data_IF_637550212626
#
_entry.id   IF_637550212626
#
_cell.length_a   1.000
_cell.length_b   1.000
_cell.length_c   1.000
_cell.angle_alpha   90.00
_cell.angle_beta   90.00
_cell.angle_gamma   90.00
#
_symmetry.space_group_name_H-M   'P 1'
#
loop_
_entity.id
_entity.type
_entity.pdbx_description
1 polymer ?
#
# COMPACT_ATOMS: atom_id res chain seq x y z
N UNK A 1 15.12 4.56 -14.38
CA UNK A 1 15.33 5.21 -13.66
C UNK A 1 15.93 4.78 -12.56
N UNK A 2 16.88 5.32 -11.66
CA UNK A 2 17.48 4.44 -10.93
C UNK A 2 16.83 5.12 -9.27
N UNK A 3 16.22 5.88 -9.45
CA UNK A 3 15.17 6.10 -8.20
C UNK A 3 14.07 5.68 -7.85
N UNK A 4 13.90 4.67 -8.86
CA UNK A 4 12.41 3.55 -8.97
C UNK A 4 12.92 2.39 -9.16
N UNK A 5 14.33 2.26 -8.60
CA UNK A 5 14.59 0.56 -8.27
C UNK A 5 14.62 -0.13 -6.83
N UNK A 6 13.96 0.90 -6.23
CA UNK A 6 13.43 1.06 -4.50
C UNK A 6 12.13 0.08 -4.67
N UNK A 7 12.13 -1.04 -4.17
CA UNK A 7 10.85 -1.79 -4.81
C UNK A 7 10.36 -0.83 -3.75
N UNK A 8 10.59 -0.51 -2.50
CA UNK A 8 9.29 0.49 -1.61
C UNK A 8 8.79 1.57 -1.98
N UNK A 9 10.07 2.42 -2.69
CA UNK A 9 9.38 3.60 -3.57
C UNK A 9 8.18 3.06 -4.24
N UNK A 10 8.49 2.06 -5.39
CA UNK A 10 7.08 1.24 -6.38
C UNK A 10 5.75 1.23 -5.16
N UNK A 11 6.29 0.58 -4.07
CA UNK A 11 5.03 0.22 -3.42
C UNK A 11 4.18 1.61 -3.32
N UNK A 12 5.20 2.29 -2.35
CA UNK A 12 4.67 3.32 -2.06
C UNK A 12 3.60 4.56 -3.06
N UNK A 13 4.34 4.22 -4.45
CA UNK A 13 3.94 4.73 -5.34
C UNK A 13 2.50 4.16 -5.86
N UNK A 14 2.51 2.96 -5.64
CA UNK A 14 1.40 2.29 -5.77
C UNK A 14 0.35 2.16 -4.98
N UNK A 15 -0.04 2.63 -4.03
CA UNK A 15 -0.65 3.04 -2.49
C UNK A 15 -1.23 3.97 -3.08
N UNK A 16 -0.46 5.14 -3.28
CA UNK A 16 -1.36 6.28 -3.62
C UNK A 16 -1.46 6.89 -5.21
N UNK A 17 -1.17 5.39 -5.90
CA UNK A 17 -1.83 5.98 -7.08
C UNK A 17 -3.36 5.95 -7.84
N UNK A 18 -4.18 5.32 -7.00
CA UNK A 18 -5.54 5.94 -7.48
C UNK A 18 -6.56 6.40 -6.48
N UNK A 19 -5.56 7.48 -5.95
CA UNK A 19 -6.51 8.26 -4.45
C UNK A 19 -5.32 8.72 -3.16
N UNK A 20 -5.56 9.31 -2.99
CA UNK A 20 -4.94 9.98 -1.82
C UNK A 20 -5.14 9.26 -0.55
N UNK A 21 -3.61 8.84 0.41
CA UNK A 21 -3.85 8.45 1.20
C UNK A 21 -2.94 9.02 2.15
N UNK A 22 -3.43 8.41 3.92
CA UNK A 22 -2.63 9.26 4.74
C UNK A 22 -1.47 8.40 4.74
N UNK A 23 -0.31 8.84 5.66
CA UNK A 23 1.29 8.51 5.91
C UNK A 23 0.71 7.51 6.78
N UNK A 24 -0.22 7.52 7.78
CA UNK A 24 -0.09 6.23 8.19
C UNK A 24 -0.90 5.20 7.78
N UNK A 25 -1.78 4.92 6.71
CA UNK A 25 -2.34 4.04 6.34
C UNK A 25 -1.17 3.50 5.52
N UNK A 26 0.06 4.29 4.71
CA UNK A 26 0.87 3.55 4.09
C UNK A 26 1.77 3.19 4.82
N UNK A 27 2.20 3.46 6.33
CA UNK A 27 2.53 2.49 7.23
C UNK A 27 2.30 1.24 7.60
N UNK A 28 0.96 1.01 7.71
CA UNK A 28 0.31 -0.06 7.74
C UNK A 28 0.79 -0.48 7.05
N UNK A 29 0.25 -0.61 5.50
CA UNK A 29 -0.08 -1.40 4.43
C UNK A 29 1.82 -1.60 4.20
N UNK A 30 2.53 -0.96 4.68
CA UNK A 30 4.00 -1.36 4.34
C UNK A 30 4.47 -2.67 5.54
N UNK A 31 3.86 -2.44 6.68
CA UNK A 31 4.15 -3.51 7.50
C UNK A 31 5.33 -3.47 8.43
N UNK A 32 6.48 -3.56 7.62
CA UNK A 32 7.79 -3.81 8.88
C UNK A 32 8.74 -3.02 9.16
N UNK A 33 8.33 -1.70 8.71
CA UNK A 33 9.04 -0.43 8.61
C UNK A 33 8.67 0.50 9.84
N UNK A 34 9.62 0.94 10.08
CA UNK A 34 9.18 2.37 11.21
C UNK A 34 8.09 3.62 10.55
N UNK A 35 7.84 3.75 10.92
CA UNK A 35 7.15 5.12 10.62
C UNK A 35 8.12 6.64 10.06
N UNK A 36 9.13 6.55 10.90
CA UNK A 36 9.96 7.08 10.30
C UNK A 36 10.64 7.23 9.06
N UNK A 37 11.04 5.62 8.32
CA UNK A 37 11.22 5.39 7.49
C UNK A 37 10.21 6.01 6.25
N UNK A 38 9.23 5.32 6.46
CA UNK A 38 7.87 5.71 5.80
C UNK A 38 8.10 6.98 5.36
N UNK A 39 8.06 7.92 6.60
CA UNK A 39 8.20 9.76 6.06
C UNK A 39 8.95 9.88 5.64
N UNK A 40 9.99 9.75 5.76
CA UNK A 40 11.64 10.21 4.87
C UNK A 40 11.50 10.02 3.57
N UNK A 41 10.85 8.38 3.06
CA UNK A 41 10.71 8.43 2.05
C UNK A 41 9.91 8.96 1.07
N UNK A 42 8.64 9.22 1.85
CA UNK A 42 7.41 10.38 1.30
C UNK A 42 8.45 11.72 1.15
N UNK A 43 9.15 12.10 2.16
CA UNK A 43 9.88 13.23 1.80
C UNK A 43 10.79 13.87 0.58
N UNK A 44 11.18 11.90 0.56
CA UNK A 44 12.14 12.07 -0.59
C UNK A 44 11.43 11.67 -2.10
N UNK A 45 10.27 11.33 -2.07
CA UNK A 45 9.03 11.14 -3.37
C UNK A 45 8.94 12.71 -3.47
N UNK A 46 8.23 13.15 -2.56
CA UNK A 46 7.93 14.72 -2.76
C UNK A 46 9.11 15.44 -3.54
N UNK A 47 9.90 15.53 -2.77
CA UNK A 47 10.67 16.62 -3.09
C UNK A 47 11.19 16.38 -4.80
N UNK A 48 10.93 14.81 -5.22
CA UNK A 48 11.02 14.27 -6.25
C UNK A 48 10.23 14.72 -7.24
N UNK A 49 9.43 14.90 -6.71
CA UNK A 49 8.15 15.84 -7.71
C UNK A 49 7.16 14.77 -7.85
N UNK A 50 7.23 13.36 -7.30
CA UNK A 50 6.34 12.33 -8.11
C UNK A 50 5.15 12.39 -7.24
N UNK A 51 5.06 12.50 -5.52
CA UNK A 51 3.92 12.90 -4.94
C UNK A 51 3.74 14.04 -4.46
N UNK A 52 2.14 14.33 -4.41
CA UNK A 52 2.24 15.44 -3.83
C UNK A 52 1.70 15.46 -2.63
N UNK A 53 1.59 16.58 -1.87
CA UNK A 53 0.98 16.11 -0.19
C UNK A 53 0.35 17.18 -0.20
N UNK A 54 -0.79 17.17 0.78
CA UNK A 54 -1.87 17.86 1.74
C UNK A 54 -1.94 17.70 3.22
N UNK A 55 -2.71 18.88 3.52
CA UNK A 55 -2.97 18.81 4.99
C UNK A 55 -4.32 18.63 4.94
N UNK A 56 -5.15 17.38 5.71
CA UNK A 56 -6.62 17.43 5.91
C UNK A 56 -6.55 16.93 7.43
N UNK A 57 -6.67 17.85 8.08
CA UNK A 57 -6.58 18.19 9.30
C UNK A 57 -5.65 18.32 10.19
N UNK A 58 -5.58 16.79 10.62
CA UNK A 58 -4.30 16.24 11.85
C UNK A 58 -3.52 15.57 10.35
N UNK A 59 -4.11 15.23 9.41
CA UNK A 59 -3.72 13.76 8.65
C UNK A 59 -2.70 14.66 7.53
N UNK A 60 -1.70 14.03 6.97
CA UNK A 60 -1.12 14.39 6.01
C UNK A 60 -1.45 13.38 4.51
N UNK A 61 -1.68 13.85 3.87
CA UNK A 61 -2.39 12.61 2.21
C UNK A 61 -0.99 12.99 1.49
N UNK A 62 -1.24 12.21 0.66
CA UNK A 62 -0.27 11.99 -0.76
C UNK A 62 -1.12 11.45 -1.48
N UNK A 63 -0.62 11.54 -2.85
CA UNK A 63 -0.93 11.31 -4.09
C UNK A 63 -0.30 11.19 -5.33
N UNK A 64 -0.07 10.04 -5.80
CA UNK A 64 1.18 10.42 -7.07
C UNK A 64 0.79 10.74 -7.77
N UNK A 65 1.69 11.22 -8.56
CA UNK A 65 2.02 12.57 -9.59
C UNK A 65 1.88 11.22 -11.13
N UNK A 66 1.20 10.90 -11.16
CA UNK A 66 1.15 10.20 -12.77
C UNK A 66 2.13 11.20 -13.92
N UNK A 67 1.56 12.01 -14.15
CA UNK A 67 1.82 13.05 -15.47
C UNK A 67 3.35 12.83 -14.68
N UNK A 68 3.94 13.21 -13.98
CA UNK A 68 5.62 13.68 -13.84
C UNK A 68 6.23 12.49 -14.10
N UNK A 69 5.80 11.08 -13.98
CA UNK A 69 6.65 9.81 -14.01
C UNK A 69 6.49 9.14 -15.97
N UNK A 70 5.68 10.09 -16.56
CA UNK A 70 5.84 10.42 -18.12
C UNK A 70 5.63 8.81 -18.44
N UNK A 71 6.97 8.08 -19.75
CA UNK A 71 6.36 6.82 -19.63
C UNK A 71 6.67 5.66 -18.79
N UNK A 72 7.14 5.84 -17.86
CA UNK A 72 7.67 5.23 -16.84
C UNK A 72 5.98 4.65 -16.01
N UNK A 73 4.96 5.53 -15.83
CA UNK A 73 3.74 5.29 -15.12
C UNK A 73 3.37 4.08 -15.87
N UNK A 74 3.35 4.08 -17.23
CA UNK A 74 2.88 2.79 -17.90
C UNK A 74 3.89 1.35 -17.67
N UNK A 75 4.56 1.62 -17.59
CA UNK A 75 5.96 0.53 -17.38
C UNK A 75 5.26 0.22 -16.00
N UNK A 76 5.26 0.92 -14.75
CA UNK A 76 4.83 0.75 -13.57
C UNK A 76 3.43 -0.29 -13.22
N UNK A 77 2.54 0.57 -14.37
CA UNK A 77 0.86 0.30 -14.23
C UNK A 77 1.05 -1.14 -14.97
N UNK A 78 1.87 -1.37 -15.65
CA UNK A 78 1.69 -3.20 -16.27
C UNK A 78 2.74 -3.96 -15.31
N UNK A 79 3.53 -3.46 -14.40
CA UNK A 79 4.31 -4.16 -13.12
C UNK A 79 3.34 -4.71 -12.28
N UNK A 80 2.37 -3.73 -12.37
CA UNK A 80 1.03 -3.97 -10.72
C UNK A 80 0.19 -5.13 -11.45
N UNK A 81 -0.04 -4.58 -12.55
CA UNK A 81 -1.18 -5.44 -13.13
C UNK A 81 -0.67 -6.92 -13.29
N UNK A 82 0.54 -7.37 -13.62
CA UNK A 82 1.04 -8.17 -13.71
C UNK A 82 1.16 -9.20 -12.60
N UNK A 83 1.14 -8.54 -11.75
CA UNK A 83 2.11 -8.86 -9.81
C UNK A 83 0.82 -9.49 -9.49
N UNK A 84 -0.47 -8.80 -9.65
CA UNK A 84 -1.95 -8.65 -9.36
C UNK A 84 -2.32 -10.12 -9.75
N UNK A 85 -2.19 -10.15 -11.11
CA UNK A 85 -2.61 -11.25 -11.93
C UNK A 85 -2.37 -12.19 -11.65
N UNK A 86 -0.84 -12.83 -11.50
CA UNK A 86 -0.08 -14.02 -10.92
C UNK A 86 -1.06 -14.02 -9.67
N UNK A 87 -0.85 -13.43 -8.46
CA UNK A 87 -1.25 -13.73 -7.23
C UNK A 87 -2.72 -13.94 -7.22
N UNK A 88 -4.01 -13.63 -8.40
CA UNK A 88 -4.89 -13.78 -8.12
C UNK A 88 -5.10 -15.77 -8.64
N UNK A 89 -4.30 -15.56 -9.73
CA UNK A 89 -3.90 -17.11 -10.43
C UNK A 89 -3.43 -17.85 -9.18
N UNK A 90 -2.79 -17.79 -8.42
CA UNK A 90 -2.25 -18.71 -7.70
C UNK A 90 -2.85 -19.25 -6.72
N UNK A 91 -3.68 -18.10 -6.29
CA UNK A 91 -4.74 -18.18 -4.86
C UNK A 91 -6.25 -19.20 -6.14
N UNK A 92 -6.43 -18.28 -6.70
CA UNK A 92 -7.48 -19.03 -7.45
C UNK A 92 -6.93 -21.08 -7.66
N UNK A 93 -5.69 -21.37 -8.04
CA UNK A 93 -5.35 -22.68 -8.07
C UNK A 93 -5.27 -23.44 -7.01
N UNK A 94 -5.04 -22.67 -5.92
CA UNK A 94 -4.69 -23.12 -4.64
C UNK A 94 -6.24 -23.65 -3.96
N UNK A 95 -7.32 -22.80 -4.07
CA UNK A 95 -8.51 -22.77 -3.75
C UNK A 95 -9.14 -23.72 -4.00
N UNK A 96 -8.69 -24.25 -5.63
CA UNK A 96 -9.25 -25.25 -6.18
C UNK A 96 -8.87 -26.68 -6.04
N UNK A 97 -7.55 -26.53 -5.28
CA UNK A 97 -6.81 -27.89 -5.01
C UNK A 97 -7.55 -28.52 -3.90
N UNK A 98 -7.84 -27.42 -3.01
CA UNK A 98 -7.94 -27.84 -1.65
C UNK A 98 -9.34 -27.78 -0.80
N UNK A 99 -10.34 -27.07 -2.12
CA UNK A 99 -11.39 -26.92 -1.63
C UNK A 99 -11.28 -25.53 -0.76
N UNK A 100 -12.64 -25.57 -0.13
CA UNK A 100 -12.77 -24.18 0.08
C UNK A 100 -12.11 -23.60 0.95
N UNK A 101 -11.35 -22.30 1.78
CA UNK A 101 -10.21 -22.25 2.27
C UNK A 101 -11.18 -21.95 3.68
N UNK A 102 -10.49 -22.00 4.61
CA UNK A 102 -10.88 -21.78 5.76
C UNK A 102 -11.09 -20.52 6.41
N UNK A 103 -11.09 -20.15 7.32
CA UNK A 103 -11.02 -18.32 7.28
C UNK A 103 -10.20 -18.22 8.14
N UNK A 104 -9.22 -17.29 7.77
CA UNK A 104 -7.85 -16.68 8.39
C UNK A 104 -8.44 -16.33 9.54
N UNK A 105 -7.12 -16.85 10.70
CA UNK A 105 -7.32 -16.52 12.09
C UNK A 105 -7.51 -14.78 12.21
N UNK A 106 -6.61 -14.03 11.32
CA UNK A 106 -6.50 -13.08 11.14
C UNK A 106 -7.76 -11.84 10.96
N UNK A 107 -8.68 -12.57 10.04
CA UNK A 107 -9.60 -12.11 9.98
C UNK A 107 -10.78 -12.37 11.22
N UNK A 108 -10.43 -13.41 11.91
CA UNK A 108 -11.54 -13.04 13.03
C UNK A 108 -11.20 -12.61 14.25
N UNK A 109 -9.59 -12.11 14.09
CA UNK A 109 -9.27 -11.79 15.20
C UNK A 109 -9.15 -10.73 15.43
N UNK A 110 -9.78 -9.62 13.99
CA UNK A 110 -9.72 -8.16 13.95
C UNK A 110 -11.30 -7.47 14.33
N UNK A 111 -11.90 -8.82 14.95
CA UNK A 111 -12.78 -8.33 15.16
C UNK A 111 -12.76 -8.02 16.49
N UNK A 112 -12.05 -7.62 17.41
CA UNK A 112 -12.31 -7.96 18.40
C UNK A 112 -11.82 -7.19 19.16
N UNK A 113 -11.44 -6.60 19.12
CA UNK A 113 -12.00 -5.77 19.21
C UNK A 113 -12.04 -5.65 20.18
N UNK A 114 -12.13 -5.84 20.50
CA UNK A 114 -11.87 -5.49 20.84
C UNK A 114 -12.63 -5.52 21.62
N UNK A 115 -12.28 -5.33 21.86
CA UNK A 115 -12.95 -5.12 22.81
C UNK A 115 -13.21 -4.61 23.48
N UNK A 116 -13.16 -4.47 23.25
CA UNK A 116 -13.54 -4.46 24.40
C UNK A 116 -13.81 -3.72 24.81
N UNK A 117 -13.78 -4.22 24.69
CA UNK A 117 -13.96 -4.47 25.13
C UNK A 117 -14.20 -3.66 25.88
N UNK A 118 -14.60 -3.81 25.52
CA UNK A 118 -14.85 -3.38 26.68
C UNK A 118 -15.36 -3.00 27.47
N UNK A 119 -15.27 -3.46 26.83
CA UNK A 119 -15.61 -3.47 27.83
C UNK A 119 -15.69 -2.83 28.39
N UNK A 120 -15.74 -3.15 28.76
CA UNK A 120 -15.90 -3.03 29.21
C UNK A 120 -16.03 -2.35 29.87
N UNK A 121 -16.45 -2.54 30.11
CA UNK A 121 -16.62 -2.61 30.34
C UNK A 121 -16.82 -1.94 31.10
#
# INVERSE_FOLDING_TARGET
MRFLASPRRREILRLAWRGEIAAGEIHRALGDVTFGAVSQQLRTLERAGLVAARSAGRRRLYLARREALGPVATTLEAMWDDALYQLKLRVELEEGRRGPRPRSPNSTRRRRPRRRAKGRT
#
